data_IF_017062324335
#
_entry.id   IF_017062324335
#
_cell.length_a   1.000
_cell.length_b   1.000
_cell.length_c   1.000
_cell.angle_alpha   90.00
_cell.angle_beta   90.00
_cell.angle_gamma   90.00
#
_symmetry.space_group_name_H-M   'P 1'
#
loop_
_entity.id
_entity.type
_entity.pdbx_description
1 polymer ?
#
# COMPACT_ATOMS: atom_id res chain seq x y z
N UNK A 1 -33.32 13.39 -16.35
CA UNK A 1 -33.13 12.52 -17.04
C UNK A 1 -31.98 11.43 -16.81
N UNK A 2 -32.48 10.52 -16.33
CA UNK A 2 -32.40 9.10 -16.42
C UNK A 2 -31.81 8.81 -17.82
N UNK A 3 -30.19 8.24 -17.79
CA UNK A 3 -29.97 7.72 -19.21
C UNK A 3 -29.39 6.29 -18.86
N UNK A 4 -30.04 5.35 -19.89
CA UNK A 4 -29.86 4.15 -19.67
C UNK A 4 -28.69 4.17 -20.76
N UNK A 5 -27.47 2.90 -20.59
CA UNK A 5 -26.49 2.71 -21.60
C UNK A 5 -26.73 2.56 -22.85
N UNK A 6 -27.73 1.87 -22.64
CA UNK A 6 -29.33 0.95 -24.13
C UNK A 6 -28.85 2.08 -25.28
N UNK A 7 -29.33 3.34 -24.33
CA UNK A 7 -29.94 4.52 -24.70
C UNK A 7 -29.19 5.50 -25.29
N UNK A 8 -27.14 5.56 -25.18
CA UNK A 8 -27.05 6.23 -25.95
C UNK A 8 -26.37 5.90 -27.07
N UNK A 9 -25.63 6.34 -28.05
CA UNK A 9 -25.20 5.88 -29.37
C UNK A 9 -24.09 4.88 -29.40
N UNK A 10 -24.73 3.66 -30.08
CA UNK A 10 -23.93 2.29 -29.91
C UNK A 10 -21.96 2.71 -29.97
N UNK A 11 -21.47 3.44 -30.60
CA UNK A 11 -20.20 4.04 -30.46
C UNK A 11 -19.83 4.80 -28.57
N UNK A 12 -20.83 4.87 -28.23
CA UNK A 12 -20.07 5.81 -27.04
C UNK A 12 -20.61 4.68 -25.70
N UNK A 13 -21.08 3.19 -25.79
CA UNK A 13 -21.67 2.37 -24.93
C UNK A 13 -20.06 1.59 -24.86
N UNK A 14 -20.00 1.52 -23.34
CA UNK A 14 -18.73 1.49 -22.81
C UNK A 14 -18.44 -0.59 -23.31
N UNK A 15 -18.86 -0.90 -23.09
CA UNK A 15 -18.35 -2.17 -23.98
C UNK A 15 -17.67 -2.15 -25.43
N UNK A 16 -18.81 -1.59 -26.53
CA UNK A 16 -18.74 -0.86 -27.51
C UNK A 16 -17.61 -0.17 -27.92
N UNK A 17 -17.22 0.96 -27.10
CA UNK A 17 -16.30 1.93 -26.85
C UNK A 17 -14.99 0.73 -27.10
N UNK A 18 -15.19 0.12 -26.04
CA UNK A 18 -13.72 -0.78 -25.57
C UNK A 18 -13.52 -1.66 -26.79
N UNK A 19 -14.71 -2.04 -27.54
CA UNK A 19 -13.99 -3.21 -28.57
C UNK A 19 -13.34 -2.43 -29.67
N UNK A 20 -13.90 -1.00 -29.59
CA UNK A 20 -13.61 -0.06 -31.04
C UNK A 20 -12.16 0.17 -30.66
N UNK A 21 -11.71 0.79 -29.29
CA UNK A 21 -10.62 2.05 -29.10
C UNK A 21 -10.12 1.74 -28.04
N UNK A 22 -9.94 0.14 -27.56
CA UNK A 22 -9.26 -0.44 -26.81
C UNK A 22 -9.87 0.51 -25.28
N UNK A 23 -9.50 -0.37 -23.90
CA UNK A 23 -10.33 -0.19 -22.66
C UNK A 23 -8.89 1.04 -22.20
N UNK A 24 -8.25 1.31 -22.86
CA UNK A 24 -7.30 2.99 -22.55
C UNK A 24 -8.05 4.26 -22.80
N UNK A 25 -9.41 4.29 -23.82
CA UNK A 25 -10.22 4.84 -24.16
C UNK A 25 -11.30 5.15 -23.34
N UNK A 26 -11.38 4.31 -22.17
CA UNK A 26 -12.30 4.45 -21.03
C UNK A 26 -11.83 5.53 -20.08
N UNK A 27 -13.32 5.97 -20.05
CA UNK A 27 -13.42 6.57 -18.82
C UNK A 27 -13.13 5.83 -17.20
N UNK A 28 -13.01 6.42 -16.13
CA UNK A 28 -13.03 5.61 -15.03
C UNK A 28 -14.85 4.86 -14.47
N UNK A 29 -15.38 6.08 -14.55
CA UNK A 29 -16.39 5.23 -14.67
C UNK A 29 -17.14 4.01 -15.86
N UNK A 30 -16.55 4.24 -17.19
CA UNK A 30 -16.63 3.37 -17.92
C UNK A 30 -16.59 1.89 -17.77
N UNK A 31 -14.40 1.98 -17.19
CA UNK A 31 -14.52 1.11 -16.83
C UNK A 31 -14.97 0.09 -15.57
N UNK A 32 -15.37 0.90 -14.28
CA UNK A 32 -15.96 0.56 -13.42
C UNK A 32 -17.36 -0.54 -14.00
N UNK A 33 -18.48 0.85 -15.09
CA UNK A 33 -19.14 -0.04 -16.04
C UNK A 33 -19.23 -1.02 -16.52
N UNK A 34 -17.97 -1.67 -16.93
CA UNK A 34 -17.98 -2.58 -17.24
C UNK A 34 -18.01 -4.15 -16.46
N UNK A 35 -17.18 -3.40 -15.18
CA UNK A 35 -16.81 -4.63 -13.80
C UNK A 35 -18.37 -4.67 -13.21
N UNK A 36 -19.02 -4.15 -13.29
CA UNK A 36 -20.17 -3.99 -12.22
C UNK A 36 -21.69 -4.36 -13.38
N UNK A 37 -21.16 -4.64 -14.72
CA UNK A 37 -22.07 -4.66 -15.64
C UNK A 37 -23.74 -4.39 -15.79
N UNK A 38 -24.36 -4.36 -14.73
CA UNK A 38 -25.42 -3.88 -14.25
C UNK A 38 -26.01 -2.67 -13.59
N UNK A 39 -26.97 -2.10 -13.74
CA UNK A 39 -27.27 -0.79 -12.59
C UNK A 39 -28.57 -1.75 -12.08
N UNK A 40 -29.48 0.25 -11.83
CA UNK A 40 -30.67 -0.67 -11.37
C UNK A 40 -32.24 -0.11 -11.89
N UNK A 41 -33.29 -0.05 -11.42
CA UNK A 41 -33.93 0.08 -12.17
C UNK A 41 -33.97 1.48 -12.35
N UNK A 42 -33.66 2.30 -11.37
CA UNK A 42 -33.42 3.72 -10.62
C UNK A 42 -32.28 4.76 -10.93
N UNK A 43 -31.14 3.91 -11.41
CA UNK A 43 -29.87 4.33 -11.75
C UNK A 43 -29.00 3.50 -12.45
N UNK A 44 -28.80 3.99 -14.11
CA UNK A 44 -27.17 3.27 -14.71
C UNK A 44 -26.23 2.71 -14.21
N UNK A 45 -25.58 1.90 -14.90
CA UNK A 45 -24.85 1.46 -14.62
C UNK A 45 -23.48 2.69 -13.96
N UNK A 46 -23.59 3.58 -15.60
CA UNK A 46 -22.44 4.41 -15.25
C UNK A 46 -22.84 5.60 -13.98
N UNK A 47 -24.15 5.74 -13.58
CA UNK A 47 -24.55 6.41 -12.26
C UNK A 47 -24.45 6.02 -11.51
N UNK A 48 -23.67 4.55 -11.24
CA UNK A 48 -23.64 3.84 -9.71
C UNK A 48 -21.70 4.17 -9.78
N UNK A 49 -21.13 3.29 -11.38
CA UNK A 49 -20.04 4.14 -11.21
C UNK A 49 -19.48 5.07 -10.36
N UNK A 50 -19.98 6.39 -11.03
CA UNK A 50 -19.84 7.76 -10.53
C UNK A 50 -20.07 7.81 -8.70
N UNK A 51 -21.01 7.44 -8.36
CA UNK A 51 -21.37 6.93 -7.01
C UNK A 51 -20.20 6.02 -6.41
N UNK A 52 -19.87 5.16 -6.68
CA UNK A 52 -18.69 4.27 -5.94
C UNK A 52 -17.37 5.50 -6.22
N UNK A 53 -17.18 6.08 -7.05
CA UNK A 53 -15.81 6.90 -7.48
C UNK A 53 -15.77 8.06 -6.48
N UNK A 54 -16.84 8.75 -6.25
CA UNK A 54 -17.05 9.63 -4.94
C UNK A 54 -17.28 9.00 -3.46
N UNK A 55 -17.34 7.86 -3.30
CA UNK A 55 -18.17 7.79 -2.14
C UNK A 55 -17.03 7.72 -1.03
N UNK A 56 -15.65 7.70 -1.27
CA UNK A 56 -14.71 7.87 -0.11
C UNK A 56 -14.93 9.26 0.10
N UNK A 57 -14.35 10.11 1.67
CA UNK A 57 -15.19 11.38 1.23
C UNK A 57 -13.74 12.50 1.16
N UNK A 58 -12.87 11.81 1.41
CA UNK A 58 -11.61 12.80 1.01
C UNK A 58 -11.19 11.87 -0.28
N UNK A 59 -10.73 11.18 -0.57
CA UNK A 59 -10.12 10.53 -1.66
C UNK A 59 -11.36 9.87 -2.72
N UNK A 60 -10.86 10.93 -4.06
CA UNK A 60 -12.42 10.40 -5.34
C UNK A 60 -11.52 9.36 -6.25
N UNK A 61 -12.58 9.03 -6.86
CA UNK A 61 -11.78 8.26 -8.20
C UNK A 61 -11.22 6.92 -7.81
N UNK A 62 -10.93 6.09 -8.99
CA UNK A 62 -10.15 4.90 -8.37
C UNK A 62 -9.62 4.59 -7.57
N UNK A 63 -8.69 5.89 -6.86
CA UNK A 63 -7.93 5.64 -5.71
C UNK A 63 -8.71 5.62 -4.26
N UNK A 64 -10.03 6.25 -4.36
CA UNK A 64 -10.66 5.90 -3.53
C UNK A 64 -11.26 4.66 -3.19
N UNK A 65 -11.23 3.84 -4.04
CA UNK A 65 -11.53 2.32 -3.58
C UNK A 65 -10.98 1.43 -2.50
N UNK A 66 -9.40 1.72 -2.80
CA UNK A 66 -8.42 0.97 -2.21
C UNK A 66 -8.91 1.40 -0.56
N UNK A 67 -9.84 2.52 -0.01
CA UNK A 67 -10.13 2.88 1.11
C UNK A 67 -11.58 2.48 1.77
N UNK A 68 -11.80 2.03 0.94
CA UNK A 68 -13.46 2.14 1.21
C UNK A 68 -13.72 0.37 2.05
N UNK A 69 -14.92 0.11 2.99
CA UNK A 69 -15.04 -0.92 3.18
C UNK A 69 -15.95 -1.58 2.40
N UNK A 70 -16.40 -2.87 2.83
CA UNK A 70 -17.64 -3.67 2.04
C UNK A 70 -19.19 -2.60 2.44
N UNK A 71 -19.08 -2.52 2.96
CA UNK A 71 -19.89 -1.94 4.25
C UNK A 71 -20.30 -0.65 3.41
N UNK A 72 -19.30 0.54 3.38
CA UNK A 72 -19.67 1.95 2.63
C UNK A 72 -20.02 1.66 1.54
N UNK A 73 -19.29 0.55 0.67
CA UNK A 73 -20.17 0.48 -0.59
C UNK A 73 -21.70 0.28 -0.61
N UNK A 74 -22.28 -0.90 0.27
CA UNK A 74 -23.32 -1.59 0.37
C UNK A 74 -24.59 -0.70 0.51
N UNK A 75 -23.63 0.29 1.10
CA UNK A 75 -24.73 2.04 1.19
C UNK A 75 -25.37 2.35 0.17
N UNK A 76 -24.75 1.97 -1.14
CA UNK A 76 -25.02 2.38 -2.44
C UNK A 76 -26.17 1.90 -2.84
N UNK A 77 -27.20 2.24 -3.15
CA UNK A 77 -28.42 1.68 -3.87
C UNK A 77 -27.95 1.17 -5.28
N UNK A 78 -28.33 -0.38 -5.08
CA UNK A 78 -27.48 -1.15 -6.36
C UNK A 78 -26.10 -1.70 -6.41
N UNK A 79 -25.79 -1.37 -4.93
CA UNK A 79 -24.46 -2.53 -4.97
C UNK A 79 -24.69 -2.66 -3.89
N UNK A 80 -24.53 -4.22 -4.07
CA UNK A 80 -24.93 -5.39 -3.23
C UNK A 80 -23.48 -5.41 -2.94
N UNK A 81 -23.90 -7.09 -1.92
CA UNK A 81 -22.37 -7.61 -1.86
C UNK A 81 -21.38 -8.16 -2.44
N UNK A 82 -21.84 -8.76 -3.30
CA UNK A 82 -21.30 -9.18 -5.01
C UNK A 82 -20.59 -8.26 -5.48
N UNK A 83 -21.35 -7.34 -5.89
CA UNK A 83 -20.63 -5.94 -6.32
C UNK A 83 -19.73 -5.57 -5.86
N UNK A 84 -19.79 -5.11 -4.07
CA UNK A 84 -18.75 -4.65 -3.43
C UNK A 84 -17.73 -5.47 -3.35
N UNK A 85 -17.69 -6.46 -2.95
CA UNK A 85 -15.73 -7.52 -3.26
C UNK A 85 -16.07 -7.53 -4.60
N UNK A 86 -16.25 -7.50 -5.24
CA UNK A 86 -15.56 -7.62 -7.24
C UNK A 86 -14.79 -6.05 -7.48
N UNK A 87 -15.35 -4.52 -6.87
CA UNK A 87 -14.95 -3.34 -6.75
C UNK A 87 -13.59 -3.98 -5.75
N UNK A 88 -13.58 -4.09 -4.29
CA UNK A 88 -12.41 -4.32 -3.60
C UNK A 88 -11.23 -5.49 -3.89
N UNK A 89 -11.99 -6.79 -5.28
CA UNK A 89 -11.16 -7.57 -5.60
C UNK A 89 -10.17 -6.72 -6.27
N UNK A 90 -11.04 -5.63 -7.58
CA UNK A 90 -10.36 -5.02 -8.86
C UNK A 90 -9.04 -4.29 -7.58
N UNK A 91 -8.96 -3.54 -6.65
CA UNK A 91 -8.47 -2.36 -5.64
C UNK A 91 -7.10 -3.50 -5.13
N UNK A 92 -7.70 -4.69 -4.57
CA UNK A 92 -6.08 -5.49 -4.28
C UNK A 92 -5.32 -6.18 -5.36
N UNK A 93 -6.21 -6.49 -6.83
CA UNK A 93 -5.32 -6.75 -7.55
C UNK A 93 -4.56 -6.05 -8.17
N UNK A 94 -4.77 -4.33 -8.36
CA UNK A 94 -4.12 -3.15 -8.72
C UNK A 94 -2.76 -2.87 -7.58
N UNK A 95 -3.65 -2.76 -6.62
CA UNK A 95 -1.98 -2.82 -5.22
C UNK A 95 -1.31 -4.21 -5.55
N UNK A 96 -1.39 -5.54 -5.78
CA UNK A 96 -0.34 -6.30 -5.82
C UNK A 96 0.05 -6.40 -7.20
N UNK A 97 -0.61 -5.84 -8.19
CA UNK A 97 0.39 -5.18 -9.39
C UNK A 97 1.48 -4.44 -9.22
N UNK A 98 1.35 -3.15 -8.21
CA UNK A 98 2.08 -2.48 -8.06
C UNK A 98 3.15 -3.06 -7.22
N UNK A 99 2.95 -3.04 -6.49
CA UNK A 99 3.42 -4.29 -5.48
C UNK A 99 5.15 -4.79 -6.47
N UNK A 100 3.77 -6.03 -6.46
CA UNK A 100 4.83 -7.37 -7.37
C UNK A 100 5.86 -6.47 -8.67
N UNK A 101 5.52 -5.23 -9.41
CA UNK A 101 6.46 -4.62 -10.18
C UNK A 101 7.72 -3.66 -9.47
N UNK A 102 7.15 -3.25 -8.03
CA UNK A 102 7.88 -2.29 -7.23
C UNK A 102 9.07 -3.95 -7.01
N UNK A 103 8.74 -5.24 -6.60
CA UNK A 103 9.68 -5.84 -6.01
C UNK A 103 10.78 -6.39 -7.12
N UNK A 104 10.16 -6.78 -8.02
CA UNK A 104 11.09 -6.89 -9.99
C UNK A 104 12.19 -5.39 -9.62
N UNK A 105 12.24 -5.11 -9.23
CA UNK A 105 12.56 -4.00 -9.02
C UNK A 105 14.10 -3.54 -8.05
N UNK A 106 13.78 -4.25 -7.18
CA UNK A 106 14.03 -4.25 -5.45
C UNK A 106 15.62 -4.68 -5.30
N UNK A 107 16.90 -3.93 -6.04
CA UNK A 107 17.99 -3.86 -5.25
C UNK A 107 17.66 -3.20 -3.99
N UNK A 108 18.01 -3.75 -2.37
CA UNK A 108 17.91 -3.12 -1.68
C UNK A 108 19.06 -2.45 -1.10
N UNK A 109 20.06 -1.72 -2.41
CA UNK A 109 21.04 -0.77 -2.31
C UNK A 109 20.94 0.42 -1.88
N UNK A 110 19.70 0.97 -2.00
CA UNK A 110 19.27 2.43 -1.56
C UNK A 110 18.53 2.79 -0.76
N UNK A 111 18.47 3.49 0.08
CA UNK A 111 16.85 4.10 0.94
C UNK A 111 15.83 4.65 -0.16
N UNK A 112 16.03 5.19 -1.21
CA UNK A 112 15.30 5.36 -2.14
C UNK A 112 13.81 4.42 -2.93
N UNK A 113 14.79 3.05 -2.86
CA UNK A 113 14.74 1.95 -3.21
C UNK A 113 13.08 1.19 -2.51
N UNK A 114 14.18 1.24 -1.10
CA UNK A 114 13.33 0.77 0.06
C UNK A 114 11.71 1.45 0.17
N UNK A 115 12.09 2.96 0.16
CA UNK A 115 11.11 4.14 0.68
C UNK A 115 10.20 3.68 -0.50
N UNK A 116 10.33 3.58 -1.53
CA UNK A 116 9.38 3.69 -2.82
C UNK A 116 8.26 2.33 -2.44
N UNK A 117 9.03 1.12 -2.37
CA UNK A 117 8.65 0.25 -2.11
C UNK A 117 7.91 0.32 -0.68
N UNK A 118 8.11 0.63 0.75
CA UNK A 118 7.22 0.86 1.96
C UNK A 118 6.63 1.79 1.84
N UNK A 119 6.56 3.00 1.19
CA UNK A 119 5.62 3.41 0.72
C UNK A 119 4.41 3.48 -0.07
N UNK A 120 4.20 1.96 -0.77
CA UNK A 120 3.08 1.61 -1.17
C UNK A 120 2.73 0.78 -0.75
N UNK A 121 3.65 -0.38 0.33
CA UNK A 121 3.02 -1.45 0.74
C UNK A 121 2.30 -0.99 2.12
N UNK A 122 2.61 0.68 2.83
CA UNK A 122 2.37 0.84 3.71
C UNK A 122 1.00 1.82 3.81
N UNK A 123 0.72 2.04 2.61
CA UNK A 123 0.21 3.15 1.79
C UNK A 123 -1.69 3.62 2.17
N UNK A 124 -1.98 2.31 2.96
CA UNK A 124 -3.72 2.07 3.48
C UNK A 124 -3.45 1.63 5.20
N UNK A 125 -1.98 1.30 5.43
CA UNK A 125 -2.21 0.87 6.84
C UNK A 125 -2.52 2.22 7.98
N UNK A 126 -4.09 2.03 8.61
CA UNK A 126 -3.91 2.82 9.75
C UNK A 126 -3.38 2.62 10.81
N UNK A 127 -2.89 1.44 11.17
CA UNK A 127 -1.59 1.13 12.72
C UNK A 127 0.03 1.46 11.84
N UNK A 128 0.62 1.46 13.12
CA UNK A 128 2.09 1.51 12.65
C UNK A 128 2.54 -0.44 12.49
N UNK A 129 3.30 -0.38 11.56
CA UNK A 129 3.62 -1.69 11.51
C UNK A 129 5.23 -1.16 11.59
N UNK A 130 6.12 -2.13 11.74
CA UNK A 130 8.07 -2.26 11.72
C UNK A 130 8.13 -3.43 10.78
N UNK A 131 8.92 -3.36 9.32
CA UNK A 131 9.71 -4.09 9.08
C UNK A 131 10.78 -4.65 9.29
N UNK A 132 11.45 -5.61 9.64
CA UNK A 132 13.00 -6.13 9.58
C UNK A 132 13.24 -6.53 8.16
N UNK A 133 14.16 -5.94 7.80
CA UNK A 133 15.13 -6.76 6.59
C UNK A 133 16.64 -7.39 6.86
N UNK A 134 16.32 -8.54 6.69
CA UNK A 134 17.23 -9.44 7.08
C UNK A 134 18.18 -10.03 5.14
N UNK A 135 19.47 -9.33 5.01
CA UNK A 135 19.95 -8.94 4.14
C UNK A 135 21.53 -9.68 4.28
N UNK A 136 21.98 -10.26 2.75
CA UNK A 136 23.27 -11.18 3.09
C UNK A 136 24.44 -9.63 2.50
N UNK A 137 25.90 -10.10 3.02
CA UNK A 137 26.96 -9.32 2.10
C UNK A 137 26.60 -8.26 0.99
N UNK A 138 25.60 -9.00 -0.12
CA UNK A 138 25.63 -8.36 -1.30
C UNK A 138 24.49 -7.38 -1.30
N UNK A 139 23.14 -6.95 0.03
CA UNK A 139 22.45 -6.44 0.16
C UNK A 139 21.26 -7.43 0.01
N UNK A 140 21.47 -8.26 -0.72
CA UNK A 140 20.09 -9.22 -1.38
C UNK A 140 19.54 -9.34 0.03
N UNK A 141 18.17 -9.46 -0.32
CA UNK A 141 16.80 -9.55 1.00
C UNK A 141 16.93 -11.07 0.95
N UNK A 142 17.07 -11.58 1.96
CA UNK A 142 16.98 -13.27 2.65
C UNK A 142 15.44 -12.99 3.01
N UNK A 143 15.23 -12.28 3.67
CA UNK A 143 13.77 -12.58 4.74
C UNK A 143 13.62 -10.82 5.07
N UNK A 144 12.29 -10.74 4.97
CA UNK A 144 11.72 -9.59 5.62
C UNK A 144 10.45 -10.28 6.69
N UNK A 145 10.70 -9.84 7.88
CA UNK A 145 9.92 -10.17 9.18
C UNK A 145 8.85 -8.76 9.04
N UNK A 146 7.85 -8.84 9.35
CA UNK A 146 6.51 -7.88 9.68
C UNK A 146 6.24 -8.02 11.10
N UNK A 147 5.94 -6.94 12.39
CA UNK A 147 5.22 -7.46 13.28
C UNK A 147 4.43 -5.48 13.50
N UNK A 148 3.24 -6.28 14.09
CA UNK A 148 2.35 -4.95 14.19
C UNK A 148 2.05 -4.56 16.36
N UNK A 149 2.33 -3.17 15.76
CA UNK A 149 1.98 -2.81 17.46
C UNK A 149 0.64 -3.37 17.60
N UNK A 150 0.51 -4.22 19.02
CA UNK A 150 -0.46 -4.34 19.50
C UNK A 150 -1.48 -3.32 20.69
N UNK A 151 -0.47 -2.53 20.97
CA UNK A 151 -0.46 -0.93 21.46
C UNK A 151 -0.04 0.35 21.44
N UNK A 152 -0.76 1.43 21.25
CA UNK A 152 -0.28 2.59 21.19
C UNK A 152 1.40 3.11 21.61
N UNK A 153 2.06 1.99 22.35
CA UNK A 153 3.45 2.47 23.01
C UNK A 153 4.67 1.64 23.03
N UNK A 154 4.31 0.76 22.15
CA UNK A 154 5.19 -0.48 22.06
C UNK A 154 5.29 -1.11 20.48
N UNK A 155 5.91 -0.20 19.47
CA UNK A 155 6.14 -1.15 18.47
C UNK A 155 7.35 -1.32 17.81
N UNK A 156 8.49 -1.52 19.16
CA UNK A 156 10.14 -1.55 18.46
C UNK A 156 10.03 -3.30 18.86
N UNK A 157 10.65 -4.09 18.04
CA UNK A 157 11.11 -5.49 17.80
C UNK A 157 12.48 -4.68 19.04
N UNK A 158 12.42 -5.70 20.23
CA UNK A 158 13.84 -5.59 20.94
C UNK A 158 14.94 -5.74 20.38
N UNK A 159 16.36 -5.19 20.89
CA UNK A 159 17.24 -5.83 20.43
C UNK A 159 17.46 -7.35 20.02
N UNK A 160 17.07 -7.95 21.08
CA UNK A 160 17.10 -9.72 21.17
C UNK A 160 16.37 -10.13 20.22
N UNK A 161 15.22 -9.45 20.15
CA UNK A 161 14.33 -10.26 19.02
C UNK A 161 15.18 -10.19 17.73
N UNK A 162 15.13 -8.79 17.35
CA UNK A 162 15.54 -8.30 15.79
C UNK A 162 17.19 -9.58 15.45
N UNK A 163 18.08 -9.52 16.79
CA UNK A 163 19.42 -10.66 16.41
C UNK A 163 18.92 -11.93 16.63
N UNK A 164 17.64 -12.43 17.51
CA UNK A 164 17.94 -13.88 17.18
C UNK A 164 17.48 -13.91 15.59
N UNK A 165 16.45 -13.22 15.42
CA UNK A 165 16.05 -13.45 13.38
C UNK A 165 17.25 -13.65 12.20
N UNK A 166 17.98 -12.26 12.88
CA UNK A 166 19.04 -12.12 12.14
C UNK A 166 20.10 -13.26 12.12
N UNK A 167 20.74 -13.67 13.15
CA UNK A 167 21.03 -14.71 13.60
C UNK A 167 21.01 -16.43 12.55
N UNK A 168 19.20 -16.36 12.95
CA UNK A 168 18.60 -17.90 12.62
C UNK A 168 19.05 -17.73 11.36
N UNK A 169 18.93 -16.53 10.02
CA UNK A 169 19.02 -16.05 8.91
C UNK A 169 20.67 -15.99 8.39
N UNK A 170 21.17 -15.90 9.79
CA UNK A 170 22.66 -15.65 8.78
C UNK A 170 22.71 -14.25 8.11
N UNK A 171 22.28 -13.37 8.97
CA UNK A 171 21.86 -11.85 7.91
C UNK A 171 23.12 -11.51 8.32
N UNK A 172 24.05 -10.64 7.54
CA UNK A 172 24.99 -9.85 7.53
C UNK A 172 24.34 -8.19 7.35
N UNK A 173 23.52 -8.00 7.17
CA UNK A 173 23.32 -6.48 7.37
C UNK A 173 21.80 -7.00 7.75
N UNK A 174 21.41 -5.74 8.19
CA UNK A 174 19.59 -5.40 8.47
C UNK A 174 18.83 -3.81 8.25
N UNK A 175 18.45 -3.70 7.59
CA UNK A 175 17.04 -2.30 7.70
C UNK A 175 15.75 -2.55 8.43
N UNK A 176 15.76 -1.80 9.01
CA UNK A 176 14.83 -1.05 9.73
C UNK A 176 13.84 -0.56 8.60
N UNK A 177 12.16 -0.81 8.51
CA UNK A 177 11.16 0.28 8.46
C UNK A 177 10.08 0.29 9.22
N UNK A 178 9.55 1.51 9.56
CA UNK A 178 8.55 1.42 9.88
C UNK A 178 7.26 2.59 9.30
N UNK A 179 6.05 2.52 9.42
CA UNK A 179 5.16 3.38 8.64
C UNK A 179 4.83 4.28 9.68
N UNK A 180 4.25 5.89 9.71
CA UNK A 180 3.73 6.82 10.34
C UNK A 180 2.46 7.31 9.73
N UNK A 181 1.13 6.22 10.08
CA UNK A 181 -0.21 6.83 10.07
C UNK A 181 -0.18 7.85 10.05
N UNK A 182 0.38 8.86 11.12
CA UNK A 182 0.32 10.02 10.85
C UNK A 182 0.62 10.89 9.78
N UNK A 183 1.36 10.80 8.88
CA UNK A 183 1.72 11.33 8.08
C UNK A 183 2.91 12.30 8.11
N UNK A 184 3.61 12.48 9.23
CA UNK A 184 4.83 12.63 9.75
C UNK A 184 5.90 11.80 9.34
N UNK A 185 6.61 11.95 8.74
CA UNK A 185 8.25 11.55 8.29
C UNK A 185 9.14 11.62 9.55
N UNK A 186 9.11 12.65 10.12
CA UNK A 186 9.85 13.04 11.33
C UNK A 186 10.25 11.90 12.45
N UNK A 187 11.42 11.52 12.80
CA UNK A 187 11.68 10.52 13.84
C UNK A 187 11.32 10.94 14.88
N UNK A 188 10.43 9.98 16.00
CA UNK A 188 10.38 10.37 17.36
C UNK A 188 11.60 9.88 17.87
N UNK A 189 12.39 11.01 19.44
CA UNK A 189 13.07 10.07 19.99
C UNK A 189 13.59 8.68 20.61
N UNK A 190 12.15 8.32 20.84
CA UNK A 190 11.93 6.81 20.84
C UNK A 190 12.14 6.01 19.66
N UNK A 191 11.96 6.35 18.68
CA UNK A 191 12.47 5.96 17.11
C UNK A 191 14.06 5.88 17.14
N UNK A 192 14.85 7.15 17.56
CA UNK A 192 16.44 7.28 17.75
C UNK A 192 17.03 6.57 18.56
N UNK A 193 16.38 6.57 19.41
CA UNK A 193 17.03 5.97 21.25
C UNK A 193 16.93 4.35 20.87
N UNK A 194 15.89 3.28 20.38
CA UNK A 194 15.75 2.35 19.87
C UNK A 194 16.90 1.99 18.88
N UNK A 195 17.00 2.64 17.44
CA UNK A 195 17.61 2.50 16.79
C UNK A 195 19.13 2.65 16.82
N UNK A 196 19.51 3.44 17.78
CA UNK A 196 20.81 3.38 17.89
C UNK A 196 21.57 2.14 19.17
N UNK A 197 20.51 1.64 19.82
CA UNK A 197 20.51 0.52 21.17
C UNK A 197 20.77 -0.50 19.80
N UNK A 198 19.63 -0.80 18.78
CA UNK A 198 20.02 -1.78 17.81
C UNK A 198 21.38 -1.94 17.19
N UNK A 199 21.77 -0.62 16.81
CA UNK A 199 22.45 -0.68 15.87
C UNK A 199 24.27 -0.82 17.06
N UNK A 200 24.17 -0.38 17.82
CA UNK A 200 25.00 -0.84 19.28
C UNK A 200 25.56 -2.54 19.59
N UNK A 201 23.93 -3.04 19.73
CA UNK A 201 23.93 -4.09 19.47
C UNK A 201 24.59 -4.76 18.48
N UNK A 202 24.13 -4.86 17.37
CA UNK A 202 24.59 -5.41 16.01
C UNK A 202 26.18 -4.99 15.80
N UNK A 203 26.72 -3.75 16.22
CA UNK A 203 28.09 -4.08 16.45
C UNK A 203 28.84 -5.03 16.94
N UNK A 204 28.25 -5.48 18.51
CA UNK A 204 29.10 -6.25 19.14
C UNK A 204 28.41 -8.09 18.33
N UNK A 205 27.65 -8.20 17.88
CA UNK A 205 27.21 -9.58 16.92
C UNK A 205 27.85 -9.67 15.50
N UNK A 206 28.46 -8.37 15.25
CA UNK A 206 28.58 -8.30 13.82
C UNK A 206 28.18 -8.38 12.65
N UNK A 207 26.75 -7.94 13.19
CA UNK A 207 25.50 -7.46 12.13
C UNK A 207 25.57 -5.98 11.73
N UNK A 208 25.81 -5.63 11.05
CA UNK A 208 25.48 -4.20 10.37
C UNK A 208 24.00 -3.76 10.24
N UNK A 209 23.51 -2.32 11.22
CA UNK A 209 22.49 -1.76 10.99
C UNK A 209 22.51 -0.88 9.80
N UNK A 210 22.20 -1.11 8.41
CA UNK A 210 22.66 -0.33 7.25
C UNK A 210 21.81 0.92 7.72
N UNK A 211 20.43 0.89 7.75
CA UNK A 211 19.77 2.17 7.44
C UNK A 211 18.36 1.68 8.59
N UNK A 212 17.44 2.94 9.22
CA UNK A 212 16.16 3.10 9.81
C UNK A 212 15.83 3.42 8.91
N UNK A 213 14.53 3.29 8.08
CA UNK A 213 13.72 4.03 7.53
C UNK A 213 12.22 4.26 7.72
N UNK A 214 12.01 5.45 7.88
CA UNK A 214 10.42 6.14 8.50
C UNK A 214 9.50 5.97 6.71
N UNK A 215 8.34 5.70 6.85
CA UNK A 215 7.34 6.20 5.61
C UNK A 215 6.40 6.59 6.05
N UNK A 216 5.99 8.04 5.92
CA UNK A 216 4.33 8.40 5.91
C UNK A 216 4.10 8.95 4.66
N UNK A 217 2.74 8.73 4.40
CA UNK A 217 2.15 9.04 2.92
C UNK A 217 2.62 8.98 2.14
N UNK A 218 3.41 9.74 0.77
CA UNK A 218 4.04 10.00 -0.07
C UNK A 218 5.59 10.19 0.10
N UNK A 219 5.77 10.35 1.60
CA UNK A 219 7.12 10.46 1.91
C UNK A 219 8.06 9.41 2.58
N UNK A 220 9.88 9.39 3.03
CA UNK A 220 10.15 9.03 3.76
C UNK A 220 10.98 9.60 3.74
N UNK A 221 12.05 8.90 4.92
CA UNK A 221 13.08 9.78 5.84
C UNK A 221 14.39 8.47 6.07
N UNK A 222 15.17 8.31 5.49
CA UNK A 222 16.46 7.62 5.87
C UNK A 222 17.19 7.81 7.23
N UNK A 223 17.56 7.48 8.41
CA UNK A 223 17.84 7.60 9.45
C UNK A 223 19.65 8.07 8.98
N UNK A 224 19.97 6.82 8.07
CA UNK A 224 21.18 7.20 7.74
C UNK A 224 21.77 8.67 7.08
N UNK A 225 21.10 8.72 6.16
CA UNK A 225 20.91 10.42 5.52
C UNK A 225 20.79 11.36 5.83
N UNK A 226 20.15 11.05 7.06
CA UNK A 226 20.31 12.17 8.37
C UNK A 226 21.18 12.02 9.05
N UNK A 227 22.06 11.40 9.30
CA UNK A 227 23.21 11.50 9.65
C UNK A 227 23.37 11.01 11.22
N UNK A 228 21.54 10.28 11.26
CA UNK A 228 21.52 9.88 13.12
C UNK A 228 21.89 8.47 13.12
N UNK A 229 22.43 7.37 12.42
CA UNK A 229 22.80 6.27 12.20
C UNK A 229 24.09 6.24 12.22
#
# INVERSE_FOLDING_TARGET
MHILVKDLAVCERPYEKAERYGVSALSDAELLSLIMRTGTKKASVLDLANQVLNAHETQKGLLGLQFLLPQELTKIPGIGNIKAIQLLALAEISKRMNLEQLQKKLEFHTPDTIGAYYREKCRFLTIEKTFLLLLTNAHTLIKEIERSSGTVNQTYLSPREIFIHALRYEAVHIVLVHNHPSGRVTPSDADIQSTLRIRDAGKMLGIQVSDHIIVAGDQYLSMLERGIL
#
